data_IF_942010546853
#
_entry.id   IF_942010546853
#
_cell.length_a   1.000
_cell.length_b   1.000
_cell.length_c   1.000
_cell.angle_alpha   90.00
_cell.angle_beta   90.00
_cell.angle_gamma   90.00
#
_symmetry.space_group_name_H-M   'P 1'
#
loop_
_entity.id
_entity.type
_entity.pdbx_description
1 polymer ?
#
# COMPACT_ATOMS: atom_id res chain seq x y z
N UNK A 1 -4.01 -17.51 -40.80
CA UNK A 1 -5.44 -17.69 -39.48
C UNK A 1 -5.16 -17.99 -38.48
N UNK A 2 -3.98 -19.18 -38.24
CA UNK A 2 -3.33 -19.47 -36.67
C UNK A 2 -2.43 -18.42 -36.31
N UNK A 3 -1.61 -17.80 -36.96
CA UNK A 3 -0.78 -17.17 -36.45
C UNK A 3 -1.37 -15.64 -35.57
N UNK A 4 -2.12 -15.37 -36.43
CA UNK A 4 -3.43 -14.35 -36.58
C UNK A 4 -3.87 -14.74 -35.02
N UNK A 5 -4.26 -15.93 -34.80
CA UNK A 5 -5.25 -15.84 -33.63
C UNK A 5 -4.28 -16.29 -32.48
N UNK A 6 -3.08 -16.59 -32.32
CA UNK A 6 -2.48 -17.07 -31.48
C UNK A 6 -1.93 -16.03 -31.08
N UNK A 7 -1.81 -14.94 -32.10
CA UNK A 7 -0.56 -13.95 -31.36
C UNK A 7 -1.29 -12.74 -31.25
N UNK A 8 -3.14 -12.89 -31.56
CA UNK A 8 -3.91 -12.05 -30.53
C UNK A 8 -3.98 -12.22 -29.19
N UNK A 9 -4.30 -10.94 -28.72
CA UNK A 9 -4.54 -10.56 -27.29
C UNK A 9 -3.12 -11.12 -26.37
N UNK A 10 -2.54 -11.86 -26.89
CA UNK A 10 -1.10 -12.41 -26.50
C UNK A 10 0.44 -12.02 -26.68
N UNK A 11 0.45 -10.59 -25.90
CA UNK A 11 2.01 -9.74 -25.93
C UNK A 11 3.15 -10.84 -26.08
N UNK A 12 2.94 -11.75 -25.51
CA UNK A 12 4.22 -13.02 -25.28
C UNK A 12 4.46 -13.64 -26.59
N UNK A 13 3.26 -14.09 -27.39
CA UNK A 13 3.40 -14.08 -28.31
C UNK A 13 3.98 -13.50 -29.94
N UNK A 14 3.18 -12.13 -29.45
CA UNK A 14 3.86 -11.06 -30.24
C UNK A 14 5.71 -10.96 -30.16
N UNK A 15 5.84 -11.08 -29.21
CA UNK A 15 7.23 -10.53 -28.64
C UNK A 15 8.27 -12.25 -29.16
N UNK A 16 7.80 -13.05 -28.76
CA UNK A 16 8.35 -14.06 -29.51
C UNK A 16 8.50 -14.77 -30.98
N UNK A 17 7.26 -13.91 -31.76
CA UNK A 17 7.27 -14.03 -33.42
C UNK A 17 8.56 -13.08 -33.62
N UNK A 18 8.18 -11.71 -33.25
CA UNK A 18 9.27 -10.29 -33.56
C UNK A 18 10.88 -10.60 -33.10
N UNK A 19 10.61 -11.47 -31.82
CA UNK A 19 12.34 -12.09 -31.53
C UNK A 19 13.15 -12.77 -33.11
N UNK A 20 12.28 -13.39 -33.84
CA UNK A 20 13.07 -13.80 -35.07
C UNK A 20 13.19 -12.80 -36.40
N UNK A 21 14.50 -12.23 -36.46
CA UNK A 21 15.01 -10.92 -37.28
C UNK A 21 13.89 -11.39 -39.07
N UNK A 22 13.63 -12.73 -39.31
CA UNK A 22 13.43 -13.10 -40.82
C UNK A 22 12.18 -12.75 -41.04
N UNK A 23 10.99 -12.61 -39.79
CA UNK A 23 9.92 -12.76 -39.81
C UNK A 23 9.20 -11.45 -40.27
N UNK A 24 9.57 -9.76 -39.44
CA UNK A 24 9.24 -8.58 -40.28
C UNK A 24 9.59 -8.66 -41.29
N UNK A 25 10.99 -8.51 -41.77
CA UNK A 25 11.42 -8.77 -43.50
C UNK A 25 10.55 -9.06 -44.48
N UNK A 26 10.04 -10.46 -43.94
CA UNK A 26 9.72 -11.17 -44.73
C UNK A 26 7.98 -10.79 -45.18
N UNK A 27 7.14 -10.34 -43.75
CA UNK A 27 6.07 -9.91 -44.25
C UNK A 27 5.70 -8.53 -45.01
N UNK A 28 7.12 -7.89 -44.63
CA UNK A 28 7.22 -6.42 -45.07
C UNK A 28 6.79 -7.05 -46.98
N UNK A 29 8.16 -7.71 -47.48
CA UNK A 29 7.88 -7.97 -48.58
C UNK A 29 7.10 -8.51 -49.11
N UNK A 30 5.98 -9.82 -48.26
CA UNK A 30 4.87 -10.31 -48.98
C UNK A 30 3.63 -8.89 -49.08
N UNK A 31 3.75 -7.76 -48.04
CA UNK A 31 2.46 -6.50 -48.15
C UNK A 31 2.93 -5.70 -49.55
N UNK A 32 4.33 -5.36 -49.67
CA UNK A 32 4.57 -4.33 -50.89
C UNK A 32 5.05 -4.87 -52.01
N UNK A 33 4.99 -6.13 -51.96
CA UNK A 33 4.89 -6.52 -53.83
C UNK A 33 3.90 -6.32 -54.45
N UNK A 34 3.56 -6.66 -55.65
CA UNK A 34 2.37 -6.08 -56.34
C UNK A 34 2.54 -7.56 -56.80
N UNK A 35 1.99 -8.75 -56.31
CA UNK A 35 1.31 -9.77 -56.61
C UNK A 35 0.25 -10.18 -57.11
N UNK A 36 -0.27 -11.26 -58.12
CA UNK A 36 -1.31 -11.08 -58.64
C UNK A 36 -2.66 -11.65 -57.95
N UNK A 37 -3.65 -11.93 -58.62
CA UNK A 37 -4.85 -11.80 -57.81
C UNK A 37 -5.15 -13.22 -56.68
N UNK A 38 -4.31 -14.26 -57.27
CA UNK A 38 -4.54 -15.17 -56.53
C UNK A 38 -3.66 -15.66 -55.07
N UNK A 39 -2.88 -13.97 -54.67
CA UNK A 39 -1.88 -13.93 -53.78
C UNK A 39 -2.58 -12.79 -53.13
N UNK A 40 -3.63 -11.86 -53.51
CA UNK A 40 -4.10 -10.89 -52.24
C UNK A 40 -4.43 -11.45 -51.19
N UNK A 41 -4.85 -12.70 -50.97
CA UNK A 41 -5.53 -13.09 -49.64
C UNK A 41 -4.30 -13.44 -48.59
N UNK A 42 -2.84 -13.56 -49.59
CA UNK A 42 -2.21 -14.26 -48.50
C UNK A 42 -1.39 -12.85 -47.84
N UNK A 43 -1.53 -12.06 -49.03
CA UNK A 43 -0.79 -10.15 -48.27
C UNK A 43 -1.87 -9.71 -47.18
N UNK A 44 -2.99 -9.77 -47.66
CA UNK A 44 -3.99 -9.15 -46.41
C UNK A 44 -3.70 -9.76 -45.10
N UNK A 45 -3.49 -11.42 -45.03
CA UNK A 45 -3.47 -12.04 -44.05
C UNK A 45 -1.83 -11.79 -43.65
N UNK A 46 -0.76 -11.37 -44.31
CA UNK A 46 0.33 -11.37 -43.47
C UNK A 46 0.37 -9.50 -43.45
N UNK A 47 -0.27 -8.50 -43.43
CA UNK A 47 -1.11 -7.34 -43.56
C UNK A 47 -1.68 -7.33 -41.96
N UNK A 48 -2.62 -8.37 -41.96
CA UNK A 48 -3.52 -8.31 -40.65
C UNK A 48 -2.31 -9.06 -39.41
N UNK A 49 -1.54 -9.77 -40.04
CA UNK A 49 -0.71 -10.99 -38.91
C UNK A 49 0.66 -9.33 -38.31
N UNK A 50 1.05 -8.38 -38.91
CA UNK A 50 1.84 -7.10 -39.16
C UNK A 50 1.15 -6.17 -38.32
N UNK A 51 0.13 -6.32 -38.73
CA UNK A 51 -1.06 -5.33 -37.81
C UNK A 51 -1.22 -5.74 -36.31
N UNK A 52 -1.53 -6.88 -35.99
CA UNK A 52 -1.97 -7.50 -34.62
C UNK A 52 -0.41 -7.33 -34.03
N UNK A 53 0.60 -7.53 -34.74
CA UNK A 53 2.22 -7.41 -33.62
C UNK A 53 2.40 -6.15 -33.64
N UNK A 54 1.50 -5.16 -33.87
CA UNK A 54 1.42 -3.32 -33.47
C UNK A 54 0.85 -3.29 -32.64
N UNK A 55 -0.99 -4.02 -32.78
CA UNK A 55 -1.66 -3.55 -32.06
C UNK A 55 -1.07 -3.92 -30.24
N UNK A 56 -0.90 -5.12 -30.22
CA UNK A 56 -0.52 -6.14 -29.12
C UNK A 56 0.87 -6.29 -28.65
N UNK A 57 2.01 -5.53 -29.14
CA UNK A 57 2.66 -5.07 -28.77
C UNK A 57 2.64 -4.36 -27.50
N UNK A 58 3.78 -4.62 -26.52
CA UNK A 58 3.98 -4.37 -25.18
C UNK A 58 5.08 -3.58 -25.45
N UNK A 59 5.87 -3.01 -26.14
CA UNK A 59 7.49 -2.75 -26.31
C UNK A 59 8.41 -3.29 -25.38
N UNK A 60 7.97 -4.81 -25.53
CA UNK A 60 9.19 -5.30 -24.45
C UNK A 60 10.74 -5.66 -25.19
N UNK A 61 10.53 -5.84 -26.69
CA UNK A 61 11.62 -5.86 -27.45
C UNK A 61 12.18 -4.22 -28.24
N UNK A 62 12.98 -3.80 -27.97
CA UNK A 62 13.70 -2.48 -28.66
C UNK A 62 13.85 -2.83 -30.03
N UNK A 63 14.49 -3.86 -30.50
CA UNK A 63 14.30 -3.49 -32.10
C UNK A 63 12.99 -3.90 -32.96
N UNK A 64 11.79 -3.93 -32.31
CA UNK A 64 10.88 -4.04 -33.04
C UNK A 64 9.46 -3.42 -31.74
N UNK A 65 9.51 -2.18 -31.26
CA UNK A 65 8.58 -1.64 -31.17
C UNK A 65 7.58 -0.99 -31.60
N UNK A 66 6.37 -0.57 -31.57
CA UNK A 66 5.41 0.11 -32.21
C UNK A 66 5.63 0.92 -33.07
N UNK A 67 6.19 1.88 -32.63
CA UNK A 67 6.54 3.19 -33.35
C UNK A 67 7.75 2.57 -34.70
N UNK A 68 8.64 1.57 -34.23
CA UNK A 68 9.51 1.24 -35.45
C UNK A 68 8.98 0.44 -36.06
N UNK A 69 8.20 -0.41 -35.71
CA UNK A 69 6.91 -1.07 -37.06
C UNK A 69 6.30 0.18 -37.42
N UNK A 70 5.78 0.62 -37.22
CA UNK A 70 4.77 1.61 -37.80
C UNK A 70 5.71 2.71 -38.77
N UNK A 71 6.76 2.87 -38.36
CA UNK A 71 7.74 3.75 -39.51
C UNK A 71 8.42 2.84 -40.60
N UNK A 72 8.12 1.28 -40.68
CA UNK A 72 8.70 0.42 -41.63
C UNK A 72 7.54 0.31 -42.13
N UNK A 73 5.97 0.53 -41.73
CA UNK A 73 4.98 0.45 -42.81
C UNK A 73 4.85 1.60 -43.38
N UNK A 74 5.19 2.89 -43.02
CA UNK A 74 5.33 4.01 -43.69
C UNK A 74 6.51 4.33 -44.64
N UNK A 75 7.71 3.59 -44.35
CA UNK A 75 8.56 3.40 -45.29
C UNK A 75 8.92 2.91 -46.66
N UNK A 76 8.22 1.87 -46.11
CA UNK A 76 8.16 0.30 -47.37
C UNK A 76 7.28 -0.37 -48.01
N UNK A 77 5.98 0.60 -46.98
CA UNK A 77 4.56 0.13 -48.17
C UNK A 77 3.74 1.56 -48.47
N UNK A 78 3.84 2.10 -47.16
CA UNK A 78 2.52 3.18 -47.24
C UNK A 78 1.77 2.89 -46.10
N UNK A 79 1.23 3.44 -45.50
CA UNK A 79 0.22 3.58 -44.66
C UNK A 79 -1.06 3.03 -45.50
N UNK A 80 -1.98 3.92 -46.39
CA UNK A 80 -2.81 4.05 -46.96
C UNK A 80 -2.98 2.52 -47.79
N UNK A 81 -1.71 1.84 -48.56
CA UNK A 81 -1.30 0.43 -49.14
C UNK A 81 -1.28 -0.22 -48.58
N UNK A 82 -0.76 -0.37 -47.12
CA UNK A 82 -0.84 -1.35 -45.51
C UNK A 82 -2.88 -1.53 -45.60
N UNK A 83 -3.25 -0.44 -45.29
CA UNK A 83 -4.28 -0.67 -45.13
C UNK A 83 -5.59 -1.22 -46.28
N UNK A 84 -4.95 -1.01 -47.41
CA UNK A 84 -5.81 -1.09 -48.78
C UNK A 84 -5.94 -2.97 -48.68
N UNK A 85 -4.57 -3.76 -48.53
CA UNK A 85 -3.82 -5.03 -48.70
C UNK A 85 -4.94 -5.45 -47.43
N UNK A 86 -4.87 -5.14 -45.88
CA UNK A 86 -5.57 -5.20 -44.78
C UNK A 86 -7.18 -5.83 -45.31
N UNK A 87 -7.38 -4.81 -46.19
CA UNK A 87 -8.76 -5.16 -46.92
C UNK A 87 -8.76 -6.19 -47.73
N UNK A 88 -8.16 -6.52 -48.14
CA UNK A 88 -8.04 -7.76 -49.33
C UNK A 88 -8.53 -8.90 -48.62
N UNK A 89 -8.79 -9.13 -47.42
CA UNK A 89 -9.38 -9.92 -46.31
C UNK A 89 -11.12 -10.20 -46.69
N UNK A 90 -11.71 -8.88 -46.08
CA UNK A 90 -12.93 -8.95 -46.36
C UNK A 90 -13.77 -8.93 -47.85
N UNK A 91 -12.79 -8.33 -48.54
CA UNK A 91 -13.17 -8.18 -49.96
C UNK A 91 -13.34 -9.49 -50.73
N UNK A 92 -12.55 -10.54 -50.20
CA UNK A 92 -12.34 -11.70 -51.01
C UNK A 92 -13.99 -12.89 -50.82
N UNK A 93 -14.23 -12.74 -52.14
CA UNK A 93 -15.49 -13.68 -52.34
C UNK A 93 -16.21 -14.75 -51.56
N UNK A 94 -15.04 -15.41 -51.17
CA UNK A 94 -15.69 -16.92 -50.07
C UNK A 94 -15.76 -15.89 -48.22
N UNK A 95 -15.17 -14.55 -48.04
CA UNK A 95 -15.46 -14.36 -46.65
C UNK A 95 -16.39 -14.12 -46.29
N UNK A 96 -17.82 -13.35 -47.03
CA UNK A 96 -18.95 -12.94 -46.31
C UNK A 96 -19.67 -14.67 -46.17
N UNK A 97 -19.42 -15.58 -46.99
CA UNK A 97 -20.34 -16.47 -46.73
C UNK A 97 -19.48 -17.63 -45.35
N UNK A 98 -18.09 -17.60 -45.64
CA UNK A 98 -17.61 -18.10 -44.32
C UNK A 98 -18.22 -17.64 -42.92
N UNK A 99 -18.69 -16.38 -43.16
CA UNK A 99 -18.91 -15.01 -41.65
C UNK A 99 -20.47 -15.63 -41.16
N UNK A 100 -20.97 -16.23 -41.89
CA UNK A 100 -22.47 -16.70 -41.74
C UNK A 100 -22.70 -17.53 -41.43
N UNK A 101 -22.39 -18.73 -40.47
CA UNK A 101 -22.46 -19.82 -39.96
C UNK A 101 -20.94 -20.55 -39.65
N UNK A 102 -21.07 -21.05 -38.64
CA UNK A 102 -19.89 -21.45 -37.88
C UNK A 102 -19.71 -22.64 -38.49
N UNK A 103 -20.74 -23.70 -38.84
CA UNK A 103 -20.57 -24.90 -39.89
C UNK A 103 -19.55 -25.08 -41.46
N UNK A 104 -18.37 -25.55 -41.65
CA UNK A 104 -17.91 -25.61 -42.18
C UNK A 104 -18.00 -26.80 -43.47
N UNK A 105 -18.98 -26.17 -44.10
CA UNK A 105 -19.91 -26.71 -45.80
C UNK A 105 -19.48 -25.88 -47.03
N UNK A 106 -18.29 -26.64 -47.54
CA UNK A 106 -17.98 -26.31 -48.74
C UNK A 106 -18.61 -27.19 -49.77
N UNK A 107 -18.74 -26.41 -50.86
CA UNK A 107 -18.92 -27.53 -52.28
C UNK A 107 -17.71 -28.06 -52.90
N UNK A 108 -16.42 -27.90 -52.63
CA UNK A 108 -15.18 -28.28 -53.27
C UNK A 108 -14.20 -28.20 -52.35
N UNK A 109 -12.83 -28.74 -52.08
CA UNK A 109 -11.84 -28.24 -51.59
C UNK A 109 -10.98 -27.25 -51.15
N UNK A 110 -11.30 -26.82 -52.80
CA UNK A 110 -10.23 -25.62 -53.26
C UNK A 110 -11.38 -23.98 -52.34
N UNK A 111 -12.18 -24.50 -51.96
CA UNK A 111 -13.20 -23.45 -51.61
C UNK A 111 -12.71 -23.28 -50.19
N UNK A 112 -12.45 -24.12 -49.12
CA UNK A 112 -11.90 -24.50 -47.94
C UNK A 112 -10.95 -23.66 -47.41
N UNK A 113 -11.18 -21.80 -47.68
CA UNK A 113 -10.24 -21.08 -47.39
C UNK A 113 -10.56 -20.15 -46.02
N UNK A 114 -11.83 -20.39 -46.04
CA UNK A 114 -12.31 -19.42 -44.63
C UNK A 114 -12.40 -20.02 -43.52
N UNK A 115 -12.20 -20.32 -42.05
CA UNK A 115 -12.77 -20.15 -40.48
C UNK A 115 -13.80 -19.39 -40.15
N UNK A 116 -14.73 -19.86 -39.44
CA UNK A 116 -15.85 -18.53 -39.39
C UNK A 116 -15.22 -17.66 -37.60
N UNK A 117 -14.77 -18.57 -37.27
CA UNK A 117 -14.26 -17.83 -35.86
C UNK A 117 -13.15 -16.76 -36.11
N UNK A 118 -12.48 -16.78 -37.21
CA UNK A 118 -11.39 -16.03 -37.94
C UNK A 118 -11.95 -15.38 -38.16
N UNK A 119 -12.94 -15.02 -39.61
CA UNK A 119 -13.85 -13.79 -39.91
C UNK A 119 -14.23 -13.16 -38.74
N UNK A 120 -14.28 -13.36 -37.54
CA UNK A 120 -15.23 -12.60 -36.30
C UNK A 120 -13.66 -11.74 -35.97
N UNK A 121 -12.87 -12.24 -35.56
CA UNK A 121 -11.47 -11.75 -35.21
C UNK A 121 -11.27 -10.84 -36.49
N UNK A 122 -10.95 -10.85 -37.61
CA UNK A 122 -10.69 -9.91 -38.45
C UNK A 122 -11.72 -8.86 -38.63
N UNK A 123 -13.19 -8.74 -38.61
CA UNK A 123 -14.10 -8.20 -38.11
C UNK A 123 -13.74 -7.11 -37.21
N UNK A 124 -13.53 -7.89 -35.76
CA UNK A 124 -12.76 -6.77 -34.60
C UNK A 124 -11.50 -6.38 -34.57
N UNK A 125 -10.64 -6.86 -35.56
CA UNK A 125 -9.52 -5.97 -35.30
C UNK A 125 -8.89 -4.93 -36.49
N UNK A 126 -9.64 -5.11 -38.16
CA UNK A 126 -9.29 -4.42 -38.67
C UNK A 126 -9.39 -2.80 -38.85
N UNK A 127 -10.42 -2.35 -37.87
CA UNK A 127 -11.09 -1.43 -37.31
C UNK A 127 -9.57 -1.14 -36.04
N UNK A 128 -9.34 -1.43 -35.63
CA UNK A 128 -8.32 -1.19 -34.37
C UNK A 128 -7.00 -0.95 -34.97
N UNK A 129 -6.78 -2.06 -35.82
CA UNK A 129 -5.57 -1.99 -36.19
C UNK A 129 -5.31 -0.70 -37.38
N UNK A 130 -6.65 -0.35 -38.20
CA UNK A 130 -6.39 0.78 -38.88
C UNK A 130 -6.25 1.93 -38.55
N UNK A 131 -6.63 2.75 -37.18
CA UNK A 131 -6.45 3.05 -36.49
C UNK A 131 -4.89 3.15 -35.74
N UNK A 132 -4.49 2.19 -35.44
CA UNK A 132 -3.10 1.98 -34.56
C UNK A 132 -1.97 2.18 -35.41
N UNK A 133 -2.19 1.95 -37.05
CA UNK A 133 -1.47 2.21 -37.85
C UNK A 133 -1.60 3.92 -38.36
N UNK A 134 -2.34 4.70 -38.24
CA UNK A 134 -2.12 5.77 -38.54
C UNK A 134 -1.92 6.50 -37.80
N UNK A 135 -2.23 6.26 -36.17
CA UNK A 135 -2.06 7.28 -35.16
C UNK A 135 -0.41 7.94 -34.75
N UNK A 136 -0.64 8.93 -34.46
CA UNK A 136 0.96 9.56 -34.50
C UNK A 136 1.80 9.10 -33.16
N UNK A 137 3.24 9.35 -33.17
CA UNK A 137 3.78 9.39 -31.60
C UNK A 137 3.22 9.69 -30.97
N UNK A 138 3.23 11.35 -31.10
CA UNK A 138 2.50 11.87 -30.08
C UNK A 138 1.17 11.30 -29.22
N UNK A 139 0.37 11.36 -30.59
CA UNK A 139 -0.89 10.31 -29.60
C UNK A 139 -0.40 9.47 -28.87
N UNK A 140 0.20 8.64 -29.21
CA UNK A 140 0.61 7.56 -28.63
C UNK A 140 1.55 7.49 -27.57
N UNK A 141 2.46 8.74 -27.50
CA UNK A 141 2.75 9.51 -25.35
C UNK A 141 1.61 9.69 -25.03
N UNK A 142 0.25 10.34 -25.57
CA UNK A 142 -0.69 11.16 -24.75
C UNK A 142 -1.42 10.05 -23.88
N UNK A 143 -1.92 9.15 -25.05
CA UNK A 143 -2.55 7.85 -23.94
C UNK A 143 -1.62 6.74 -23.50
N UNK A 144 -0.65 6.83 -23.33
CA UNK A 144 0.72 6.25 -22.87
C UNK A 144 0.58 7.05 -21.34
N UNK A 145 0.59 8.71 -20.98
CA UNK A 145 0.86 9.64 -20.10
C UNK A 145 -0.36 9.42 -19.50
N UNK A 146 -1.86 9.13 -19.93
CA UNK A 146 -3.38 9.28 -19.69
C UNK A 146 -3.71 8.01 -18.68
N UNK A 147 -2.66 7.17 -19.55
CA UNK A 147 -3.23 5.49 -19.13
C UNK A 147 -1.96 5.55 -17.42
N UNK A 148 -0.58 6.29 -17.58
CA UNK A 148 0.01 5.93 -16.16
C UNK A 148 -0.78 6.66 -15.38
N UNK A 149 -1.60 8.22 -15.46
CA UNK A 149 -2.14 9.48 -14.58
C UNK A 149 -3.16 8.18 -14.18
N UNK A 150 -3.66 7.21 -14.84
CA UNK A 150 -5.31 6.51 -14.34
C UNK A 150 -5.02 5.50 -13.71
N UNK A 151 -3.55 4.79 -13.70
CA UNK A 151 -2.81 3.59 -12.80
C UNK A 151 -2.53 4.43 -11.74
N UNK A 152 -1.76 6.12 -11.60
CA UNK A 152 -1.58 6.30 -10.24
C UNK A 152 -3.24 6.52 -9.55
N UNK A 153 -3.94 7.34 -10.06
CA UNK A 153 -5.02 7.35 -9.69
C UNK A 153 -5.73 5.89 -8.74
N UNK A 154 -5.34 5.20 -9.54
CA UNK A 154 -6.42 3.96 -9.19
C UNK A 154 -5.40 3.36 -7.99
N UNK A 155 -3.83 3.46 -7.65
CA UNK A 155 -3.51 3.27 -6.65
C UNK A 155 -3.62 4.16 -5.84
N UNK A 156 -3.89 5.44 -5.71
CA UNK A 156 -4.39 6.00 -4.79
C UNK A 156 -5.48 5.61 -4.32
N UNK A 157 -6.18 5.24 -4.85
CA UNK A 157 -7.90 4.72 -4.42
C UNK A 157 -7.29 4.07 -3.71
N UNK A 158 -6.87 3.03 -4.09
CA UNK A 158 -6.67 1.55 -2.92
C UNK A 158 -5.50 1.85 -1.78
N UNK A 159 -4.68 2.91 -1.90
CA UNK A 159 -4.35 3.62 -0.44
C UNK A 159 -4.96 4.09 0.06
N UNK A 160 -6.10 4.48 -0.42
CA UNK A 160 -7.04 5.88 0.47
C UNK A 160 -8.50 4.30 0.69
N UNK A 161 -8.67 3.40 0.08
CA UNK A 161 -9.58 2.19 0.41
C UNK A 161 -8.43 1.90 1.87
N UNK A 162 -7.87 0.90 1.69
CA UNK A 162 -6.85 0.65 3.08
C UNK A 162 -6.66 1.57 4.27
N UNK A 163 -5.98 2.68 3.84
CA UNK A 163 -6.61 3.16 5.31
C UNK A 163 -8.15 3.87 5.90
N UNK A 164 -8.91 3.50 5.13
CA UNK A 164 -10.41 3.68 5.36
C UNK A 164 -10.49 2.41 6.10
N UNK A 165 -9.91 0.92 5.64
CA UNK A 165 -10.10 -0.10 6.18
C UNK A 165 -9.73 -0.60 8.12
N UNK A 166 -8.58 0.22 8.22
CA UNK A 166 -7.44 -0.18 8.88
C UNK A 166 -8.11 1.43 9.87
N UNK A 167 -8.54 2.36 9.62
CA UNK A 167 -9.43 2.95 10.47
C UNK A 167 -10.78 2.67 11.11
N UNK A 168 -11.24 1.84 10.23
CA UNK A 168 -12.45 1.83 10.74
C UNK A 168 -12.24 0.30 11.53
N UNK A 169 -11.27 -0.23 11.29
CA UNK A 169 -10.67 -1.52 12.51
C UNK A 169 -10.08 -0.85 13.72
N UNK A 170 -9.48 0.26 13.66
CA UNK A 170 -9.50 0.82 14.92
C UNK A 170 -10.55 1.71 15.65
N UNK A 171 -11.55 1.93 14.76
CA UNK A 171 -12.76 2.49 15.49
C UNK A 171 -13.09 1.74 16.12
N UNK A 172 -13.55 0.42 15.62
CA UNK A 172 -14.02 -0.88 16.29
C UNK A 172 -13.40 -1.28 17.49
N UNK A 173 -11.80 -1.10 17.45
CA UNK A 173 -11.71 -1.78 18.58
C UNK A 173 -11.82 -1.00 19.81
N UNK A 174 -10.97 0.90 20.08
CA UNK A 174 -11.68 1.60 20.53
C UNK A 174 -12.98 1.37 21.29
N UNK A 175 -14.25 0.90 20.23
CA UNK A 175 -15.48 1.02 20.92
C UNK A 175 -15.56 -0.37 21.57
N UNK A 176 -14.99 -0.66 21.25
CA UNK A 176 -15.08 -2.60 22.31
C UNK A 176 -14.31 -2.21 23.60
N UNK A 177 -12.99 -1.46 23.66
CA UNK A 177 -12.60 -0.94 24.86
C UNK A 177 -13.73 -0.48 25.67
N UNK A 178 -14.46 0.75 24.69
CA UNK A 178 -14.51 1.83 25.19
C UNK A 178 -16.35 0.55 26.08
N UNK A 179 -16.84 0.14 25.77
CA UNK A 179 -17.98 -1.02 25.76
C UNK A 179 -17.49 -1.98 26.93
N UNK A 180 -16.42 -2.10 27.59
CA UNK A 180 -15.62 -3.26 28.24
C UNK A 180 -15.61 -2.50 29.58
N UNK A 181 -14.65 -1.28 29.38
CA UNK A 181 -14.36 -0.02 30.65
C UNK A 181 -15.94 0.05 31.25
N UNK A 182 -16.72 0.30 29.81
CA UNK A 182 -18.21 0.94 30.51
C UNK A 182 -18.70 -0.21 31.53
N UNK A 183 -18.76 -1.71 30.89
CA UNK A 183 -19.37 -2.47 32.29
C UNK A 183 -18.32 -2.79 32.95
N UNK A 184 -17.23 -2.84 33.42
CA UNK A 184 -16.31 -2.54 34.52
C UNK A 184 -16.79 -1.68 35.48
N UNK A 185 -16.86 -0.49 34.76
CA UNK A 185 -17.17 0.80 35.67
C UNK A 185 -18.70 0.46 36.41
N UNK A 186 -19.54 -0.34 35.91
CA UNK A 186 -20.90 -0.50 36.27
C UNK A 186 -21.04 -1.58 37.19
N UNK A 187 -20.16 -2.30 36.71
CA UNK A 187 -19.60 -3.96 38.16
C UNK A 187 -19.42 -3.28 39.62
N UNK A 188 -18.67 -2.14 39.20
CA UNK A 188 -18.02 -1.45 40.66
C UNK A 188 -18.52 -0.60 41.01
N UNK A 189 -19.67 0.09 40.43
CA UNK A 189 -20.67 0.39 40.68
C UNK A 189 -21.79 -0.05 41.99
N UNK A 190 -22.10 -1.13 41.23
CA UNK A 190 -22.90 -2.20 41.62
C UNK A 190 -22.38 -2.54 42.63
N UNK A 191 -21.22 -2.76 43.28
CA UNK A 191 -20.58 -3.28 44.38
C UNK A 191 -20.40 -2.38 45.29
N UNK A 192 -20.03 -1.37 44.63
CA UNK A 192 -20.13 0.01 45.49
C UNK A 192 -21.12 0.03 46.35
N UNK A 193 -22.82 0.18 45.88
CA UNK A 193 -23.56 0.34 46.00
C UNK A 193 -24.15 -0.99 47.02
N UNK A 194 -23.90 -2.11 46.58
CA UNK A 194 -24.02 -3.26 47.87
C UNK A 194 -23.12 -3.34 49.09
N UNK A 195 -21.70 -2.84 49.28
CA UNK A 195 -21.29 -2.36 50.05
C UNK A 195 -21.84 -1.39 50.96
N UNK A 196 -22.01 -0.27 50.61
CA UNK A 196 -22.99 0.73 51.13
C UNK A 196 -23.81 -0.11 52.32
N UNK A 197 -25.14 -0.38 51.67
CA UNK A 197 -25.92 -1.45 51.47
C UNK A 197 -25.97 -2.19 53.24
N UNK A 198 -24.76 -2.83 52.94
CA UNK A 198 -24.06 -3.39 54.08
C UNK A 198 -23.57 -2.67 55.27
N UNK A 199 -22.85 -1.86 55.37
CA UNK A 199 -22.67 -0.58 55.94
C UNK A 199 -23.81 -0.22 57.06
N UNK A 200 -24.91 0.52 55.80
CA UNK A 200 -25.84 0.89 56.77
C UNK A 200 -26.43 -0.71 57.57
N UNK A 201 -26.76 -1.38 57.31
CA UNK A 201 -27.41 -2.56 57.80
C UNK A 201 -26.69 -2.67 59.29
N UNK A 202 -25.33 -2.87 59.31
CA UNK A 202 -24.38 -3.00 60.20
C UNK A 202 -25.36 -1.67 61.24
N UNK A 203 -24.35 -0.46 60.46
CA UNK A 203 -24.85 0.95 61.61
C UNK A 203 -26.55 0.57 62.03
N UNK A 204 -27.50 0.01 61.45
CA UNK A 204 -28.72 0.03 62.21
C UNK A 204 -28.63 -1.03 63.48
N UNK A 205 -27.68 -2.51 63.04
CA UNK A 205 -27.62 -3.28 63.90
C UNK A 205 -26.63 -2.73 65.25
N UNK A 206 -25.97 -2.23 64.77
CA UNK A 206 -25.09 -1.45 66.28
C UNK A 206 -26.25 -0.74 67.08
N UNK A 207 -27.25 0.26 66.58
CA UNK A 207 -27.96 1.20 66.89
C UNK A 207 -28.53 0.27 67.84
N UNK A 208 -29.21 -0.96 67.29
CA UNK A 208 -30.25 -1.25 68.25
C UNK A 208 -29.70 -2.17 69.18
N UNK A 209 -28.47 -2.75 68.99
CA UNK A 209 -27.64 -2.91 70.32
C UNK A 209 -27.33 -2.15 71.32
N UNK A 210 -26.84 -1.17 70.76
CA UNK A 210 -26.29 0.07 71.99
C UNK A 210 -27.70 0.85 72.57
N UNK A 211 -28.93 0.34 71.81
CA UNK A 211 -30.69 0.89 72.56
C UNK A 211 -30.93 -0.20 73.87
N UNK A 212 -30.56 -1.39 73.35
CA UNK A 212 -30.69 -2.97 74.59
C UNK A 212 -29.79 -2.57 75.39
N UNK A 213 -28.69 -2.65 75.41
CA UNK A 213 -27.68 -2.09 76.60
C UNK A 213 -28.14 -0.63 77.23
N UNK A 214 -28.80 0.10 76.51
CA UNK A 214 -29.16 1.36 77.50
C UNK A 214 -30.21 1.00 78.07
N UNK A 215 -30.96 -0.09 78.09
CA UNK A 215 -31.99 -0.31 78.58
C UNK A 215 -31.91 -1.22 79.91
N UNK A 216 -30.69 -2.14 79.71
CA UNK A 216 -30.35 -2.85 80.72
C UNK A 216 -30.05 -2.48 82.04
N UNK A 217 -29.47 -1.02 81.83
CA UNK A 217 -29.08 0.00 83.07
C UNK A 217 -30.06 0.77 83.40
N UNK A 218 -31.26 0.53 83.34
CA UNK A 218 -32.61 1.07 84.36
C UNK A 218 -33.12 0.12 84.60
N UNK A 219 -33.52 -0.64 84.80
CA UNK A 219 -34.04 -1.85 85.54
C UNK A 219 -33.51 -3.35 86.29
N UNK A 220 -32.89 -2.62 87.00
CA UNK A 220 -33.48 -3.66 88.37
C UNK A 220 -32.90 -3.20 89.74
N UNK A 221 -33.79 -3.03 90.52
CA UNK A 221 -33.93 -3.53 91.85
C UNK A 221 -33.44 -5.16 92.33
N UNK A 222 -32.27 -4.96 93.11
CA UNK A 222 -31.82 -5.64 94.24
C UNK A 222 -32.64 -7.17 94.11
N UNK A 223 -31.73 -8.01 94.29
CA UNK A 223 -31.94 -9.35 95.31
C UNK A 223 -30.45 -10.50 94.87
N UNK A 224 -30.22 -10.58 95.82
CA UNK A 224 -28.79 -11.43 96.31
C UNK A 224 -29.09 -12.90 95.83
N UNK A 225 -28.11 -13.81 94.90
CA UNK A 225 -27.42 -15.14 95.42
C UNK A 225 -27.10 -15.10 93.73
N UNK A 226 -25.52 -15.61 94.01
CA UNK A 226 -24.85 -16.41 93.20
C UNK A 226 -24.21 -16.37 91.62
N UNK A 227 -22.78 -16.22 92.50
CA UNK A 227 -22.02 -17.34 91.77
C UNK A 227 -21.30 -17.05 90.65
N UNK A 228 -20.33 -16.24 90.37
CA UNK A 228 -19.68 -16.41 89.54
C UNK A 228 -19.16 -16.59 88.02
N UNK A 229 -20.17 -16.15 87.17
CA UNK A 229 -20.38 -16.74 85.68
C UNK A 229 -20.65 -15.37 84.81
N UNK A 230 -20.89 -14.17 85.35
CA UNK A 230 -20.94 -12.89 84.42
C UNK A 230 -19.59 -12.41 83.87
N UNK A 231 -18.77 -12.31 84.20
CA UNK A 231 -17.23 -11.97 84.48
C UNK A 231 -16.36 -13.04 83.02
N UNK A 232 -17.04 -13.78 82.43
CA UNK A 232 -16.38 -14.65 81.52
C UNK A 232 -17.35 -14.13 79.68
N UNK A 233 -18.39 -13.91 79.83
CA UNK A 233 -18.90 -13.47 78.36
C UNK A 233 -18.50 -12.29 78.26
N UNK A 234 -18.63 -11.13 79.01
CA UNK A 234 -18.53 -9.50 78.49
C UNK A 234 -16.89 -9.77 78.39
N UNK A 235 -15.76 -10.48 78.88
CA UNK A 235 -14.32 -10.26 78.89
C UNK A 235 -14.46 -10.90 77.27
N UNK A 236 -15.09 -12.17 77.17
CA UNK A 236 -15.19 -12.63 75.90
C UNK A 236 -15.96 -11.87 74.56
N UNK A 237 -16.89 -11.77 74.94
CA UNK A 237 -17.31 -10.38 73.55
C UNK A 237 -16.28 -8.95 73.67
N UNK A 238 -15.44 -8.56 74.64
CA UNK A 238 -14.71 -7.33 74.39
C UNK A 238 -13.21 -7.71 73.80
N UNK A 239 -13.40 -9.19 73.70
CA UNK A 239 -11.97 -9.60 73.24
C UNK A 239 -12.18 -9.64 71.63
N UNK A 240 -13.43 -10.24 71.28
CA UNK A 240 -13.45 -11.01 70.14
C UNK A 240 -13.89 -9.16 69.44
N UNK A 241 -14.22 -8.21 69.95
CA UNK A 241 -14.73 -6.82 69.28
C UNK A 241 -13.37 -6.37 69.27
N UNK A 242 -12.12 -6.77 70.29
CA UNK A 242 -10.79 -6.19 70.06
C UNK A 242 -9.90 -6.65 68.98
N UNK A 243 -10.53 -8.12 68.66
CA UNK A 243 -9.86 -9.16 67.16
C UNK A 243 -10.39 -8.50 66.34
N UNK A 244 -11.60 -8.57 65.83
CA UNK A 244 -12.18 -7.51 64.98
C UNK A 244 -11.93 -6.40 64.63
N UNK A 245 -11.82 -5.67 65.34
CA UNK A 245 -10.75 -3.98 65.57
C UNK A 245 -9.99 -4.16 65.18
N UNK A 246 -8.63 -5.32 65.65
CA UNK A 246 -7.32 -5.24 65.21
C UNK A 246 -7.50 -5.45 63.72
N UNK A 247 -8.20 -6.83 63.05
CA UNK A 247 -8.27 -7.53 61.83
C UNK A 247 -9.13 -6.12 61.25
N UNK A 248 -10.03 -5.17 61.05
CA UNK A 248 -10.49 -4.19 60.77
C UNK A 248 -9.17 -3.27 60.26
N UNK A 249 -8.36 -3.29 61.26
CA UNK A 249 -6.97 -1.94 61.75
C UNK A 249 -5.98 -3.17 60.50
N UNK A 250 -5.69 -4.16 60.39
CA UNK A 250 -5.31 -5.06 59.75
C UNK A 250 -5.25 -4.88 57.83
N UNK A 251 -7.11 -4.61 57.52
CA UNK A 251 -7.32 -4.73 56.50
C UNK A 251 -7.13 -3.09 55.83
N UNK A 252 -7.46 -2.21 56.36
CA UNK A 252 -6.94 -0.80 56.45
C UNK A 252 -6.25 -0.13 56.08
N UNK A 253 -5.17 -1.00 56.95
CA UNK A 253 -3.26 -1.29 56.48
C UNK A 253 -3.07 -1.69 55.13
N UNK A 254 -3.59 -2.84 54.73
CA UNK A 254 -3.39 -3.82 53.39
C UNK A 254 -3.97 -2.31 52.08
N UNK A 255 -5.27 -2.26 52.64
CA UNK A 255 -5.61 -1.50 51.24
C UNK A 255 -5.27 0.23 51.42
N UNK A 256 -4.34 0.70 52.26
CA UNK A 256 -3.55 2.13 52.19
C UNK A 256 -2.19 1.49 51.44
N UNK A 257 -1.73 0.37 51.64
CA UNK A 257 -0.63 0.04 50.50
C UNK A 257 -1.04 -0.01 49.45
N UNK A 258 -2.06 -0.57 49.07
CA UNK A 258 -2.95 -1.28 47.80
C UNK A 258 -2.92 0.12 47.55
N UNK A 259 -3.45 0.93 47.58
CA UNK A 259 -3.40 2.52 47.23
C UNK A 259 -2.14 2.84 46.46
N UNK A 260 -1.08 2.99 47.22
CA UNK A 260 -0.15 3.60 47.63
C UNK A 260 0.65 2.91 46.13
N UNK A 261 0.73 1.89 46.14
CA UNK A 261 1.11 1.02 44.76
C UNK A 261 0.22 1.56 43.76
N UNK A 262 -0.50 1.49 43.33
CA UNK A 262 -1.30 2.10 42.70
C UNK A 262 -0.92 3.33 41.82
N UNK A 263 -1.44 3.63 43.03
CA UNK A 263 -0.51 6.16 42.81
C UNK A 263 0.59 5.84 42.00
N UNK A 264 1.35 4.98 42.21
CA UNK A 264 3.06 4.89 42.32
C UNK A 264 2.96 4.62 40.32
N UNK A 265 1.79 2.88 40.20
CA UNK A 265 1.73 2.87 38.75
C UNK A 265 1.28 3.78 37.90
N UNK A 266 0.46 4.57 38.78
CA UNK A 266 0.05 5.73 38.06
C UNK A 266 1.29 6.91 37.78
N UNK A 267 2.04 6.86 38.66
CA UNK A 267 2.79 7.82 38.45
C UNK A 267 4.26 7.18 37.19
N UNK A 268 4.28 5.96 37.37
CA UNK A 268 5.35 5.09 36.19
C UNK A 268 4.62 5.21 34.94
N UNK A 269 3.33 5.10 34.86
CA UNK A 269 2.68 5.38 33.13
C UNK A 269 2.50 6.60 32.69
N UNK A 270 2.01 7.71 33.89
CA UNK A 270 2.47 9.29 33.29
C UNK A 270 3.37 9.67 32.51
N UNK A 271 4.76 8.95 33.29
CA UNK A 271 6.26 9.26 33.28
C UNK A 271 6.58 8.81 31.50
N UNK A 272 5.83 7.60 31.57
CA UNK A 272 6.02 6.76 30.14
C UNK A 272 5.34 7.47 29.19
N UNK A 273 3.84 8.09 29.35
CA UNK A 273 3.31 8.67 28.43
C UNK A 273 4.03 10.12 27.75
N UNK A 274 4.75 10.70 29.01
CA UNK A 274 5.48 12.13 28.75
C UNK A 274 6.25 11.80 27.58
N UNK A 275 6.92 10.88 27.89
CA UNK A 275 8.46 10.48 27.00
C UNK A 275 7.90 10.24 25.64
N UNK A 276 6.92 10.41 25.18
CA UNK A 276 6.18 9.91 24.06
C UNK A 276 5.39 11.18 23.18
N UNK A 277 4.97 12.44 24.32
CA UNK A 277 4.69 13.35 23.35
C UNK A 277 5.62 14.59 23.45
N UNK A 278 6.93 14.61 23.35
CA UNK A 278 7.86 16.07 23.52
C UNK A 278 8.62 15.67 21.77
N UNK A 279 7.48 15.50 20.57
CA UNK A 279 8.26 15.87 19.73
C UNK A 279 7.02 16.20 18.58
N UNK A 280 6.47 17.56 18.53
CA UNK A 280 5.19 17.70 17.68
C UNK A 280 6.10 17.99 16.30
N UNK A 281 6.42 17.16 15.05
CA UNK A 281 6.15 17.97 13.92
C UNK A 281 7.41 17.62 13.38
N UNK A 282 7.85 16.46 13.14
CA UNK A 282 8.78 16.09 11.42
C UNK A 282 9.71 14.65 11.99
N UNK A 283 9.34 13.84 12.69
CA UNK A 283 9.95 12.52 12.93
C UNK A 283 10.20 11.57 11.96
N UNK A 284 9.36 11.32 11.44
CA UNK A 284 9.37 10.17 11.02
C UNK A 284 10.54 9.63 9.82
N UNK A 285 11.11 11.13 9.14
CA UNK A 285 11.87 11.22 7.88
C UNK A 285 13.16 11.09 8.51
N UNK A 286 13.68 11.70 9.92
CA UNK A 286 14.54 12.12 10.67
C UNK A 286 15.03 10.63 11.41
N UNK A 287 14.27 9.96 11.69
CA UNK A 287 14.44 8.81 12.54
C UNK A 287 14.81 7.63 11.14
N UNK A 288 14.16 7.39 10.09
CA UNK A 288 14.26 6.39 9.10
C UNK A 288 16.01 6.87 8.70
N UNK A 289 16.42 8.75 8.83
CA UNK A 289 17.69 8.89 8.35
C UNK A 289 18.91 8.17 9.45
N UNK A 290 18.43 8.73 10.83
CA UNK A 290 19.23 7.54 11.59
C UNK A 290 19.30 6.46 12.36
N UNK A 291 18.65 5.47 11.75
CA UNK A 291 18.41 3.95 11.48
C UNK A 291 18.85 3.67 10.48
N UNK A 292 19.10 4.81 8.96
CA UNK A 292 19.81 4.28 7.92
C UNK A 292 21.22 4.38 7.88
N UNK A 293 21.71 5.34 8.85
CA UNK A 293 23.42 5.67 9.31
C UNK A 293 23.68 4.93 10.29
N UNK A 294 23.03 4.47 11.10
CA UNK A 294 22.99 3.52 12.17
C UNK A 294 23.52 1.52 11.89
N UNK A 295 22.26 1.89 10.63
CA UNK A 295 22.89 0.53 10.31
C UNK A 295 24.25 0.17 8.91
N UNK A 296 23.86 1.49 8.47
CA UNK A 296 25.42 1.47 7.66
C UNK A 296 27.12 1.65 8.47
N UNK A 297 26.68 2.27 9.58
CA UNK A 297 27.83 1.89 10.70
C UNK A 297 28.13 0.48 10.59
N UNK A 298 27.08 -0.03 11.51
CA UNK A 298 27.16 -1.35 11.51
C UNK A 298 27.59 -2.26 10.55
N UNK A 299 27.07 -2.25 9.22
CA UNK A 299 27.82 -2.71 8.14
C UNK A 299 29.29 -2.41 8.14
N UNK A 300 29.75 -1.15 8.18
CA UNK A 300 30.94 -1.24 7.76
C UNK A 300 31.44 -2.07 9.34
N UNK A 301 31.14 -2.10 10.74
CA UNK A 301 31.92 -2.62 11.32
C UNK A 301 31.84 -3.97 11.10
N UNK A 302 31.07 -4.46 10.88
CA UNK A 302 31.21 -6.23 10.42
C UNK A 302 32.25 -6.46 9.18
N UNK A 303 32.31 -5.38 7.59
CA UNK A 303 33.20 -5.39 7.12
C UNK A 303 34.49 -5.55 7.70
N UNK A 304 35.03 -4.68 8.63
CA UNK A 304 36.23 -4.26 9.26
C UNK A 304 36.25 -5.94 9.79
N UNK A 305 35.60 -6.51 10.75
CA UNK A 305 35.60 -7.62 11.28
C UNK A 305 36.17 -9.34 10.22
N UNK A 306 35.13 -9.13 9.45
CA UNK A 306 35.19 -9.91 8.53
C UNK A 306 36.71 -9.84 7.93
N UNK A 307 37.17 -8.37 7.58
CA UNK A 307 38.66 -8.31 7.35
C UNK A 307 39.68 -8.84 8.30
N UNK A 308 39.53 -8.52 9.46
CA UNK A 308 40.40 -9.14 10.97
C UNK A 308 40.78 -10.90 10.37
N UNK A 309 39.15 -11.08 10.12
CA UNK A 309 39.47 -12.50 10.57
C UNK A 309 40.08 -13.46 9.41
N UNK A 310 39.77 -12.77 7.97
CA UNK A 310 40.51 -13.27 6.45
C UNK A 310 41.64 -13.02 6.76
N UNK A 311 42.73 -11.80 7.69
CA UNK A 311 43.98 -11.78 7.64
C UNK A 311 44.67 -12.93 9.17
N UNK A 312 43.72 -13.12 10.09
CA UNK A 312 44.37 -14.03 11.25
C UNK A 312 44.28 -15.55 10.22
N UNK A 313 43.13 -15.52 9.46
CA UNK A 313 43.24 -17.08 8.52
C UNK A 313 44.56 -16.93 7.82
N UNK A 314 44.94 -15.96 7.11
CA UNK A 314 46.00 -16.14 6.25
C UNK A 314 47.63 -16.75 7.33
N UNK A 315 47.56 -16.06 8.32
CA UNK A 315 48.91 -15.97 9.17
C UNK A 315 48.42 -17.27 10.08
N UNK A 316 47.11 -17.58 10.29
CA UNK A 316 47.10 -19.36 10.74
C UNK A 316 47.45 -19.95 9.47
N UNK A 317 47.49 -19.95 8.14
CA UNK A 317 47.57 -20.87 6.88
C UNK A 317 49.29 -20.77 7.07
N UNK A 318 49.64 -19.47 7.27
CA UNK A 318 51.40 -19.53 7.18
C UNK A 318 51.72 -20.13 7.80
N UNK A 319 51.38 -20.07 8.96
CA UNK A 319 52.15 -20.68 10.54
C UNK A 319 52.06 -22.12 9.87
N UNK A 320 51.10 -22.72 9.58
CA UNK A 320 50.27 -24.45 9.42
C UNK A 320 51.96 -24.83 8.34
N UNK A 321 52.08 -24.23 7.02
CA UNK A 321 52.64 -24.48 5.92
C UNK A 321 54.29 -24.18 6.58
N UNK A 322 54.29 -23.54 7.57
CA UNK A 322 55.69 -23.44 8.05
C UNK A 322 55.80 -24.29 9.04
N UNK A 323 54.78 -24.91 9.64
CA UNK A 323 55.16 -25.67 10.69
C UNK A 323 55.15 -27.32 9.75
N UNK A 324 54.83 -27.81 8.86
CA UNK A 324 54.70 -28.67 8.08
C UNK A 324 56.21 -29.06 7.75
N UNK A 325 56.83 -28.04 7.60
CA UNK A 325 58.39 -28.35 6.87
C UNK A 325 59.39 -28.23 8.20
N UNK A 326 58.94 -28.78 9.35
CA UNK A 326 59.62 -28.97 10.68
C UNK A 326 59.57 -30.06 11.64
N UNK A 327 58.40 -30.71 10.60
CA UNK A 327 58.12 -32.01 11.98
C UNK A 327 58.15 -33.58 11.35
N UNK A 328 59.54 -33.94 11.88
CA UNK A 328 59.94 -35.19 11.41
C UNK A 328 58.84 -36.42 12.27
N UNK A 329 58.81 -37.84 11.56
CA UNK A 329 57.34 -38.84 11.73
C UNK A 329 57.85 -39.36 13.10
N UNK A 330 56.73 -38.95 14.38
CA UNK A 330 56.03 -39.77 15.56
C UNK A 330 54.94 -39.52 16.10
N UNK A 331 54.31 -40.69 16.44
CA UNK A 331 53.26 -40.71 17.20
C UNK A 331 51.60 -40.35 16.85
N UNK A 332 51.45 -41.94 17.23
CA UNK A 332 49.77 -42.14 17.05
C UNK A 332 48.72 -41.37 17.32
N UNK A 333 49.29 -40.47 17.96
CA UNK A 333 48.20 -39.00 18.87
C UNK A 333 48.19 -37.87 17.90
N UNK A 334 48.78 -38.00 16.40
CA UNK A 334 48.51 -37.38 15.96
C UNK A 334 46.97 -37.53 15.02
N UNK A 335 47.01 -38.59 14.68
CA UNK A 335 45.45 -39.00 13.81
C UNK A 335 44.50 -37.97 14.05
N UNK A 336 44.29 -38.68 15.63
CA UNK A 336 42.95 -37.87 16.05
C UNK A 336 43.12 -36.51 15.95
N UNK A 337 44.10 -35.80 16.61
CA UNK A 337 44.53 -34.42 16.13
C UNK A 337 43.86 -33.92 14.79
N UNK A 338 44.39 -34.67 13.97
CA UNK A 338 44.10 -33.91 12.89
C UNK A 338 43.08 -34.56 12.19
N UNK A 339 42.18 -35.04 12.14
CA UNK A 339 40.65 -35.50 12.14
C UNK A 339 39.82 -34.65 12.81
N UNK A 340 40.53 -34.31 14.56
CA UNK A 340 39.19 -32.72 14.97
C UNK A 340 39.72 -31.28 14.10
N UNK A 341 41.35 -31.41 13.63
CA UNK A 341 41.17 -30.19 13.05
C UNK A 341 40.91 -30.20 11.75
N UNK A 342 40.73 -31.63 10.87
CA UNK A 342 39.93 -30.96 9.66
C UNK A 342 38.06 -31.13 9.53
N UNK A 343 37.75 -31.90 10.89
CA UNK A 343 36.09 -31.76 11.16
C UNK A 343 36.18 -30.37 11.43
N UNK A 344 36.59 -29.35 12.13
CA UNK A 344 36.87 -27.77 12.50
C UNK A 344 36.94 -27.17 11.37
N UNK A 345 38.10 -27.36 10.53
CA UNK A 345 38.42 -26.54 8.79
C UNK A 345 37.19 -26.69 7.79
N UNK A 346 36.28 -27.90 8.00
CA UNK A 346 34.89 -28.18 7.44
C UNK A 346 33.67 -27.50 7.76
N UNK A 347 33.76 -27.57 9.06
CA UNK A 347 33.09 -26.97 9.72
C UNK A 347 32.84 -25.60 9.38
N UNK A 348 33.94 -24.41 9.32
CA UNK A 348 34.10 -23.69 9.05
C UNK A 348 34.53 -22.69 7.95
N UNK A 349 34.78 -24.03 6.60
CA UNK A 349 34.17 -23.75 5.54
C UNK A 349 33.05 -23.41 5.30
N UNK A 350 32.01 -24.34 5.43
CA UNK A 350 30.83 -24.70 5.15
C UNK A 350 30.14 -22.93 6.18
N UNK A 351 30.55 -22.73 7.35
CA UNK A 351 30.09 -21.36 7.71
C UNK A 351 30.90 -20.44 6.86
N UNK A 352 31.94 -19.98 6.19
CA UNK A 352 32.35 -18.91 5.55
C UNK A 352 31.46 -18.91 4.19
N UNK A 353 31.01 -19.78 3.73
CA UNK A 353 30.09 -20.41 2.29
C UNK A 353 28.61 -19.52 2.66
N UNK A 354 27.99 -19.94 3.68
CA UNK A 354 26.74 -19.47 4.14
C UNK A 354 27.19 -17.84 4.46
N UNK A 355 28.09 -17.22 4.97
CA UNK A 355 28.23 -16.09 5.23
C UNK A 355 28.66 -15.04 3.81
N UNK A 356 29.20 -15.95 3.14
CA UNK A 356 29.20 -15.30 1.69
C UNK A 356 27.91 -15.02 0.45
N UNK A 357 27.09 -16.38 0.80
CA UNK A 357 26.09 -16.19 0.26
C UNK A 357 25.07 -14.78 0.93
N UNK A 358 25.31 -15.28 2.15
CA UNK A 358 24.64 -13.88 2.70
C UNK A 358 24.77 -12.37 2.60
N UNK A 359 26.32 -12.16 2.25
CA UNK A 359 27.15 -11.24 1.73
C UNK A 359 26.70 -10.92 0.52
N UNK A 360 26.56 -11.74 -0.62
CA UNK A 360 26.23 -11.83 -2.06
C UNK A 360 24.66 -11.05 -1.97
N UNK A 361 23.39 -11.81 -1.23
CA UNK A 361 21.88 -11.14 -0.49
C UNK A 361 22.21 -9.94 -0.51
N UNK A 362 22.61 -9.90 0.69
CA UNK A 362 22.70 -8.00 1.27
C UNK A 362 23.32 -7.12 0.14
N UNK A 363 24.23 -7.32 -0.49
CA UNK A 363 24.41 -6.70 -2.04
C UNK A 363 24.20 -6.40 -2.96
N UNK A 364 23.27 -7.43 -3.48
CA UNK A 364 21.91 -7.61 -4.31
C UNK A 364 20.69 -6.12 -3.43
N UNK A 365 20.23 -6.73 -2.61
CA UNK A 365 19.06 -5.84 -1.76
C UNK A 365 19.85 -4.11 -1.87
N UNK A 366 21.32 -4.37 -1.66
CA UNK A 366 21.35 -3.00 -1.57
C UNK A 366 21.75 -2.04 -2.76
N UNK A 367 21.87 -2.62 -3.91
CA UNK A 367 21.90 -2.12 -5.71
C UNK A 367 20.22 -1.93 -6.00
N UNK A 368 19.76 -3.30 -5.32
CA UNK A 368 18.51 -2.37 -5.86
C UNK A 368 17.28 -1.41 -5.32
N UNK A 369 17.86 -1.35 -3.42
CA UNK A 369 17.37 -0.14 -3.00
C UNK A 369 18.18 1.29 -3.69
N UNK A 370 19.43 0.81 -3.76
CA UNK A 370 20.08 2.42 -4.54
C UNK A 370 19.04 2.75 -5.95
N UNK A 371 19.14 1.64 -7.01
CA UNK A 371 18.38 1.90 -8.09
C UNK A 371 17.54 2.36 -7.82
N UNK A 372 16.21 2.23 -6.75
CA UNK A 372 15.13 2.40 -6.34
C UNK A 372 15.08 4.12 -6.23
N UNK A 373 15.88 4.53 -5.25
CA UNK A 373 16.51 6.05 -4.43
C UNK A 373 16.87 7.08 -5.76
N UNK A 374 17.46 6.34 -6.70
CA UNK A 374 18.02 7.18 -7.91
C UNK A 374 16.51 7.38 -8.61
N UNK A 375 15.64 6.32 -9.08
CA UNK A 375 14.26 6.30 -9.80
C UNK A 375 13.48 7.56 -9.53
N UNK A 376 13.35 7.37 -7.48
CA UNK A 376 12.55 7.97 -6.77
C UNK A 376 13.15 9.99 -7.01
N UNK A 377 14.28 9.86 -6.93
CA UNK A 377 14.96 11.09 -6.74
C UNK A 377 15.09 11.74 -8.47
N UNK A 378 14.75 10.97 -9.47
CA UNK A 378 14.22 11.63 -10.95
C UNK A 378 13.15 11.77 -11.07
N UNK A 379 12.23 11.22 -10.40
CA UNK A 379 10.67 11.51 -10.67
C UNK A 379 10.16 12.80 -9.65
N UNK A 380 11.11 12.97 -8.62
CA UNK A 380 11.08 14.45 -7.85
C UNK A 380 11.46 15.53 -8.22
N UNK A 381 12.15 15.41 -9.33
CA UNK A 381 12.94 16.02 -10.33
C UNK A 381 11.93 16.53 -11.46
N UNK A 382 11.43 15.58 -12.20
CA UNK A 382 10.32 15.91 -13.25
C UNK A 382 9.28 16.50 -12.85
N UNK A 383 8.36 16.15 -11.60
CA UNK A 383 7.54 16.65 -10.63
C UNK A 383 7.49 18.04 -10.43
N UNK A 384 8.77 18.47 -9.76
CA UNK A 384 8.84 19.67 -9.37
C UNK A 384 9.54 20.88 -10.65
N UNK A 385 10.02 20.22 -11.38
CA UNK A 385 9.52 20.85 -13.15
C UNK A 385 8.30 21.16 -13.65
N UNK A 386 7.42 19.97 -13.41
CA UNK A 386 5.85 20.10 -13.84
C UNK A 386 4.79 21.27 -13.14
N UNK A 387 5.35 21.28 -11.67
CA UNK A 387 4.81 22.13 -10.40
C UNK A 387 5.22 23.69 -11.20
N UNK A 388 6.61 23.40 -11.44
CA UNK A 388 6.98 25.37 -11.98
C UNK A 388 6.12 25.40 -13.21
N UNK A 389 6.23 24.54 -14.07
CA UNK A 389 5.42 25.34 -15.31
C UNK A 389 4.17 25.17 -15.30
N UNK A 390 3.06 24.83 -14.57
CA UNK A 390 1.88 24.41 -14.71
C UNK A 390 1.44 25.85 -13.73
N UNK A 391 2.67 26.74 -12.27
CA UNK A 391 2.74 27.59 -11.65
C UNK A 391 2.38 28.61 -13.49
N UNK A 392 3.75 28.49 -13.73
CA UNK A 392 3.72 30.15 -14.72
C UNK A 392 2.74 30.14 -15.88
N UNK A 393 2.08 28.77 -15.92
CA UNK A 393 1.01 28.87 -16.79
C UNK A 393 -0.13 29.59 -16.21
N UNK A 394 -0.70 29.37 -14.80
CA UNK A 394 -1.49 29.77 -14.30
C UNK A 394 -1.34 31.55 -14.33
N UNK A 395 0.09 31.77 -13.91
CA UNK A 395 0.49 33.08 -13.65
C UNK A 395 -0.32 33.64 -15.46
N UNK A 396 0.16 33.20 -16.23
CA UNK A 396 0.06 33.59 -17.72
C UNK A 396 -1.51 33.62 -17.91
N UNK A 397 -1.93 32.47 -17.55
CA UNK A 397 -3.33 33.10 -17.70
C UNK A 397 -4.28 34.01 -16.55
N UNK A 398 -3.69 34.20 -15.38
CA UNK A 398 -4.13 35.18 -14.45
C UNK A 398 -4.25 37.04 -15.50
N UNK A 399 -2.76 36.40 -16.14
CA UNK A 399 -2.28 37.99 -17.10
C UNK A 399 -3.38 38.35 -18.03
N UNK A 400 -3.74 37.19 -18.48
CA UNK A 400 -4.93 37.08 -19.65
C UNK A 400 -6.52 37.74 -19.13
N UNK A 401 -6.75 36.67 -18.04
CA UNK A 401 -8.01 37.59 -17.58
C UNK A 401 -7.96 38.72 -17.31
N UNK A 402 -6.80 39.48 -16.73
CA UNK A 402 -6.89 41.09 -16.21
C UNK A 402 -7.12 41.72 -17.31
N UNK A 403 -6.23 40.94 -18.59
CA UNK A 403 -6.36 42.04 -19.78
C UNK A 403 -7.44 41.63 -20.30
N UNK A 404 -8.02 40.78 -20.38
CA UNK A 404 -9.58 40.58 -20.52
C UNK A 404 -10.72 41.76 -19.51
N UNK A 405 -10.31 41.36 -18.62
CA UNK A 405 -11.11 42.82 -17.43
C UNK A 405 -10.81 43.86 -17.65
N UNK A 406 -9.63 44.09 -18.12
CA UNK A 406 -9.13 45.55 -18.80
C UNK A 406 -10.24 46.25 -20.32
N UNK A 407 -10.09 45.16 -21.15
CA UNK A 407 -10.93 45.13 -22.10
C UNK A 407 -12.31 45.07 -22.13
N UNK A 408 -12.83 44.69 -21.57
CA UNK A 408 -14.33 44.37 -21.14
C UNK A 408 -14.93 45.77 -20.30
N UNK A 409 -14.13 46.48 -19.75
CA UNK A 409 -14.12 47.65 -18.44
C UNK A 409 -14.08 48.89 -20.07
N UNK A 410 -13.22 48.78 -20.93
CA UNK A 410 -13.05 49.73 -21.98
C UNK A 410 -14.52 49.96 -23.00
N UNK A 411 -14.53 48.82 -23.57
CA UNK A 411 -16.04 48.74 -23.76
C UNK A 411 -17.10 48.81 -23.28
N UNK A 412 -17.45 48.66 -21.96
CA UNK A 412 -18.33 49.51 -20.97
C UNK A 412 -18.34 50.17 -21.02
N UNK A 413 -17.19 51.02 -20.80
CA UNK A 413 -17.31 53.08 -21.39
C UNK A 413 -17.53 53.38 -22.37
N UNK A 414 -17.19 52.80 -23.19
CA UNK A 414 -17.44 53.20 -24.79
C UNK A 414 -19.04 52.93 -24.88
N UNK A 415 -19.29 52.04 -24.61
CA UNK A 415 -21.41 51.52 -24.45
C UNK A 415 -21.86 53.04 -23.69
N UNK A 416 -21.26 53.31 -22.47
CA UNK A 416 -22.07 54.44 -21.87
C UNK A 416 -21.50 55.78 -22.55
N UNK A 417 -20.56 56.07 -22.81
CA UNK A 417 -20.44 57.44 -23.95
C UNK A 417 -21.36 56.87 -24.86
N UNK A 418 -21.70 56.16 -25.57
CA UNK A 418 -22.90 56.04 -26.56
C UNK A 418 -24.36 56.26 -26.30
N UNK A 419 -24.20 56.00 -24.97
CA UNK A 419 -25.49 56.33 -24.81
C UNK A 419 -26.61 55.08 -24.51
N UNK A 420 -25.86 54.25 -24.42
CA UNK A 420 -26.46 52.56 -23.93
C UNK A 420 -26.28 52.48 -22.54
N UNK A 421 -27.47 52.09 -21.77
CA UNK A 421 -27.34 51.84 -20.02
C UNK A 421 -26.49 50.64 -20.58
N UNK A 422 -25.32 50.49 -19.57
CA UNK A 422 -24.51 49.46 -19.21
C UNK A 422 -24.77 49.26 -17.16
N UNK A 423 -25.82 47.90 -17.18
CA UNK A 423 -25.63 47.80 -16.38
C UNK A 423 -23.92 47.40 -15.19
N UNK A 424 -23.70 48.25 -14.42
CA UNK A 424 -22.53 47.80 -13.39
C UNK A 424 -22.99 46.80 -12.10
N UNK A 425 -22.32 46.03 -12.06
CA UNK A 425 -22.40 44.76 -11.29
C UNK A 425 -22.31 44.89 -10.07
N UNK A 426 -22.00 46.50 -9.64
CA UNK A 426 -22.42 47.15 -8.13
C UNK A 426 -24.27 47.21 -7.80
N UNK A 427 -24.87 47.03 -8.92
CA UNK A 427 -26.69 47.63 -8.97
C UNK A 427 -27.12 46.46 -8.92
N UNK A 428 -26.75 45.30 -9.19
CA UNK A 428 -27.74 43.95 -8.72
C UNK A 428 -27.82 43.57 -7.66
N UNK A 429 -26.78 43.87 -6.68
CA UNK A 429 -27.24 43.30 -4.68
C UNK A 429 -28.24 44.40 -4.29
N UNK A 430 -28.42 45.53 -4.71
CA UNK A 430 -29.61 46.49 -4.55
C UNK A 430 -31.33 45.77 -4.68
N UNK A 431 -31.46 45.16 -6.06
CA UNK A 431 -32.78 44.20 -6.53
C UNK A 431 -33.15 43.27 -5.64
N UNK A 432 -32.83 43.09 -4.46
CA UNK A 432 -33.09 41.42 -3.75
C UNK A 432 -33.68 42.04 -2.36
N UNK A 433 -34.49 43.05 -2.37
CA UNK A 433 -34.58 43.46 -0.70
C UNK A 433 -36.21 43.84 -0.97
N UNK A 434 -36.87 43.51 -2.28
CA UNK A 434 -38.58 43.94 -2.10
C UNK A 434 -39.50 43.13 -2.66
N UNK A 435 -39.47 41.62 -2.26
CA UNK A 435 -40.35 40.93 -2.51
C UNK A 435 -41.24 40.17 -1.47
N UNK A 436 -41.47 40.28 -0.30
CA UNK A 436 -41.84 39.49 0.93
C UNK A 436 -42.74 40.56 1.42
N UNK A 437 -43.77 40.86 0.69
CA UNK A 437 -44.95 41.05 1.26
C UNK A 437 -46.19 40.97 0.74
N UNK A 438 -47.56 40.87 1.02
CA UNK A 438 -48.78 40.85 0.32
C UNK A 438 -49.03 39.40 -0.32
N UNK A 439 -49.37 38.48 0.18
CA UNK A 439 -51.09 37.82 0.09
C UNK A 439 -51.37 36.65 0.92
N UNK A 440 -51.76 36.93 2.33
CA UNK A 440 -52.52 36.18 3.05
C UNK A 440 -54.01 36.79 2.56
N UNK A 441 -55.00 36.19 1.94
CA UNK A 441 -56.19 35.87 2.03
C UNK A 441 -57.33 35.84 1.06
N UNK A 442 -58.17 34.31 1.50
CA UNK A 442 -59.52 34.11 1.01
C UNK A 442 -59.69 33.21 -0.49
N UNK A 443 -59.79 32.38 -0.27
CA UNK A 443 -60.52 30.83 0.02
C UNK A 443 -60.78 29.65 -0.46
#
# INVERSE_FOLDING_TARGET
MLLCTWISNCPIAVTHFLHNQDNVPFLTAQISENLGEDERLVQGLCALLLGICIYYNDNSLENYTKEKLKQLIEKRIGKENFVEKLGFITKHELYSRAALKPQPVFPSPEQMLFDHEFTKLVKELEGVITKAVHKSSEEDKKEEEVKKTLEQHDNIVTQYKELIREQDAQIQELKEQVASMTTQTDQMQATISQQLSQIQQHKDQYNILKLKLGKDNQSQPSTQADGSQVNGLQTEELSQLREELEELRKQHTLLQTQVGDKDALIDSLKSAAQTSESSGGGSDDTELLQELEALKSQVQSQLADINQLKTERQELLRRAEAGAAYAGPSSDGTSDAIKELESRLSAQMSETERLKESQAGLEQQLASATSTVAILQTEKTKLQSELQESKKEQDDLLMLLADQDQKIHGLKQRLKDLGEPVEDEDDIDAREQTSDEEDEDED
#
